data_IF_040559657188
#
_entry.id   IF_040559657188
#
_cell.length_a   1.000
_cell.length_b   1.000
_cell.length_c   1.000
_cell.angle_alpha   90.00
_cell.angle_beta   90.00
_cell.angle_gamma   90.00
#
_symmetry.space_group_name_H-M   'P 1'
#
loop_
_entity.id
_entity.type
_entity.pdbx_description
1 polymer ?
#
# COMPACT_ATOMS: atom_id res chain seq x y z
N UNK A 1 -51.96 -27.75 5.17
CA UNK A 1 -51.82 -26.68 5.87
C UNK A 1 -50.88 -26.76 7.37
N UNK A 2 -49.65 -27.33 7.16
CA UNK A 2 -48.67 -27.14 8.20
C UNK A 2 -46.78 -27.76 7.46
N UNK A 3 -46.36 -27.26 8.49
CA UNK A 3 -44.70 -27.19 8.71
C UNK A 3 -44.40 -26.07 7.98
N UNK A 4 -43.21 -24.93 9.10
CA UNK A 4 -42.21 -24.58 8.75
C UNK A 4 -41.85 -23.58 9.37
N UNK A 5 -41.80 -23.19 10.62
CA UNK A 5 -41.45 -21.91 11.68
C UNK A 5 -40.19 -22.14 12.04
N UNK A 6 -39.46 -21.73 10.33
CA UNK A 6 -37.83 -21.72 10.41
C UNK A 6 -37.74 -20.40 11.58
N UNK A 7 -37.49 -21.03 12.66
CA UNK A 7 -36.78 -20.32 13.88
C UNK A 7 -35.30 -19.94 13.34
N UNK A 8 -35.54 -18.88 12.91
CA UNK A 8 -33.81 -17.95 12.88
C UNK A 8 -33.24 -17.93 14.32
N UNK A 9 -33.00 -19.31 14.85
CA UNK A 9 -32.09 -18.92 15.99
C UNK A 9 -30.71 -18.05 15.56
N UNK A 10 -30.28 -17.20 16.04
CA UNK A 10 -28.93 -16.44 16.09
C UNK A 10 -28.71 -17.26 16.91
N UNK A 11 -27.78 -18.22 16.49
CA UNK A 11 -26.97 -18.93 17.48
C UNK A 11 -25.66 -18.19 17.08
N UNK A 12 -25.02 -17.76 18.42
CA UNK A 12 -24.40 -17.02 19.41
C UNK A 12 -23.51 -18.28 20.13
N UNK A 13 -24.06 -19.42 19.65
CA UNK A 13 -22.89 -20.51 20.24
C UNK A 13 -21.79 -20.54 19.70
N UNK A 14 -20.90 -19.54 20.20
CA UNK A 14 -19.42 -20.10 19.77
C UNK A 14 -19.07 -21.51 19.94
N UNK A 15 -18.04 -21.73 18.56
CA UNK A 15 -17.95 -23.52 19.02
C UNK A 15 -17.02 -23.70 20.30
N UNK A 16 -17.22 -24.49 21.06
CA UNK A 16 -16.74 -25.40 22.11
C UNK A 16 -15.04 -25.40 22.10
N UNK A 17 -14.25 -25.35 20.69
CA UNK A 17 -13.11 -25.12 20.55
C UNK A 17 -12.46 -23.78 20.69
N UNK A 18 -13.19 -23.15 20.01
CA UNK A 18 -12.68 -21.46 20.23
C UNK A 18 -12.89 -21.26 21.40
N UNK A 19 -13.69 -21.15 22.26
CA UNK A 19 -13.70 -20.83 23.75
C UNK A 19 -12.59 -21.97 24.06
N UNK A 20 -12.17 -22.49 24.04
CA UNK A 20 -11.05 -23.70 24.70
C UNK A 20 -9.94 -22.65 24.52
N UNK A 21 -9.71 -22.29 23.02
CA UNK A 21 -8.41 -21.74 22.57
C UNK A 21 -8.18 -20.77 23.14
N UNK A 22 -9.16 -19.72 23.32
CA UNK A 22 -9.16 -18.57 23.80
C UNK A 22 -8.68 -18.41 25.64
N UNK A 23 -9.20 -19.72 26.03
CA UNK A 23 -8.54 -19.85 27.93
C UNK A 23 -7.28 -20.38 27.94
N UNK A 24 -7.06 -20.97 26.89
CA UNK A 24 -5.21 -21.92 26.79
C UNK A 24 -4.31 -20.40 26.11
N UNK A 25 -5.08 -19.18 25.89
CA UNK A 25 -3.97 -18.21 24.99
C UNK A 25 -3.52 -18.36 23.90
N UNK A 26 -3.68 -19.76 23.16
CA UNK A 26 -3.41 -20.16 22.22
C UNK A 26 -4.05 -19.75 20.86
N UNK A 27 -3.00 -18.81 20.76
CA UNK A 27 -2.91 -17.57 18.85
C UNK A 27 -2.79 -18.78 17.77
N UNK A 28 -1.80 -19.61 18.22
CA UNK A 28 -1.98 -20.86 16.72
C UNK A 28 -3.19 -21.64 16.27
N UNK A 29 -3.48 -21.95 17.97
CA UNK A 29 -4.87 -22.84 17.54
C UNK A 29 -6.08 -22.16 17.27
N UNK A 30 -6.38 -20.93 17.37
CA UNK A 30 -7.29 -19.61 16.85
C UNK A 30 -6.69 -20.16 15.71
N UNK A 31 -5.46 -19.29 14.83
CA UNK A 31 -5.43 -19.61 13.70
C UNK A 31 -5.62 -20.54 12.63
N UNK A 32 -5.99 -22.04 13.62
CA UNK A 32 -6.12 -22.92 13.00
C UNK A 32 -7.30 -23.20 12.32
N UNK A 33 -8.33 -22.34 13.65
CA UNK A 33 -9.82 -22.17 13.51
C UNK A 33 -10.37 -22.28 12.07
N UNK A 34 -11.26 -23.26 11.31
CA UNK A 34 -11.52 -22.83 9.91
C UNK A 34 -12.45 -21.36 9.87
N UNK A 35 -13.46 -21.29 10.89
CA UNK A 35 -14.70 -20.56 11.51
C UNK A 35 -14.08 -18.78 11.39
N UNK A 36 -12.76 -18.75 11.96
CA UNK A 36 -11.89 -17.73 12.34
C UNK A 36 -12.20 -16.39 11.78
N UNK A 37 -12.51 -16.01 10.17
CA UNK A 37 -12.86 -15.10 9.67
C UNK A 37 -14.15 -14.59 9.72
N UNK A 38 -15.48 -15.96 9.62
CA UNK A 38 -16.64 -15.87 9.97
C UNK A 38 -16.84 -15.49 11.16
N UNK A 39 -16.24 -15.73 11.92
CA UNK A 39 -16.38 -15.27 13.42
C UNK A 39 -16.58 -13.99 13.78
N UNK A 40 -15.12 -13.41 13.20
CA UNK A 40 -15.17 -11.94 13.39
C UNK A 40 -15.26 -11.50 12.37
N UNK A 41 -16.00 -11.50 11.08
CA UNK A 41 -17.48 -10.91 10.67
C UNK A 41 -18.65 -10.41 11.26
N UNK A 42 -18.77 -11.82 11.93
CA UNK A 42 -20.42 -11.80 12.77
C UNK A 42 -20.20 -11.35 14.07
N UNK A 43 -19.07 -10.55 14.43
CA UNK A 43 -18.49 -9.42 15.41
C UNK A 43 -18.32 -10.50 17.11
N UNK A 44 -18.23 -11.57 16.63
CA UNK A 44 -17.94 -12.17 17.94
C UNK A 44 -16.85 -11.36 19.15
N UNK A 45 -17.84 -11.27 19.98
CA UNK A 45 -17.37 -10.30 21.55
C UNK A 45 -16.14 -11.28 22.23
N UNK A 46 -15.99 -12.29 21.93
CA UNK A 46 -14.88 -12.95 22.93
C UNK A 46 -14.08 -13.05 22.50
N UNK A 47 -14.29 -13.49 20.92
CA UNK A 47 -12.57 -13.41 19.93
C UNK A 47 -12.44 -11.89 19.74
N UNK A 48 -12.95 -11.11 19.33
CA UNK A 48 -12.23 -9.79 19.69
C UNK A 48 -11.85 -9.55 20.76
N UNK A 49 -12.44 -9.85 21.66
CA UNK A 49 -12.00 -9.29 22.93
C UNK A 49 -10.30 -9.86 22.84
N UNK A 50 -10.37 -11.15 23.26
CA UNK A 50 -9.03 -11.54 22.86
C UNK A 50 -8.10 -10.88 21.60
N UNK A 51 -8.65 -10.91 20.50
CA UNK A 51 -7.75 -10.71 19.20
C UNK A 51 -7.06 -9.05 19.27
N UNK A 52 -7.60 -8.36 19.92
CA UNK A 52 -7.12 -6.96 20.32
C UNK A 52 -6.57 -6.48 21.45
N UNK A 53 -6.13 -7.67 22.37
CA UNK A 53 -5.28 -7.73 23.21
C UNK A 53 -3.84 -7.06 22.60
N UNK A 54 -3.26 -6.43 23.02
CA UNK A 54 -1.84 -5.83 22.58
C UNK A 54 -0.93 -7.47 22.43
N UNK A 55 -0.77 -7.91 23.34
CA UNK A 55 0.50 -9.05 22.83
C UNK A 55 -0.15 -10.04 21.87
N UNK A 56 -1.40 -10.21 21.24
CA UNK A 56 -2.12 -10.83 20.20
C UNK A 56 -2.14 -9.78 19.12
N UNK A 57 -2.05 -9.35 19.13
CA UNK A 57 -2.12 -7.85 17.93
C UNK A 57 -0.61 -8.04 17.61
N UNK A 58 0.28 -7.94 18.49
CA UNK A 58 1.77 -7.91 18.32
C UNK A 58 2.00 -9.43 17.48
N UNK A 59 1.87 -10.57 17.94
CA UNK A 59 2.02 -11.66 17.46
C UNK A 59 1.47 -12.15 16.31
N UNK A 60 -0.03 -11.31 15.82
CA UNK A 60 -0.69 -10.72 14.39
C UNK A 60 0.21 -10.30 13.80
N UNK A 61 0.73 -9.01 13.61
CA UNK A 61 1.30 -8.34 12.92
C UNK A 61 3.05 -8.88 12.86
N UNK A 62 3.71 -9.54 13.59
CA UNK A 62 4.73 -10.31 14.01
C UNK A 62 4.36 -11.34 12.11
N UNK A 63 3.80 -12.24 12.74
CA UNK A 63 3.62 -13.00 11.49
C UNK A 63 3.04 -12.36 9.82
N UNK A 64 2.79 -11.03 9.92
CA UNK A 64 2.64 -10.19 8.43
C UNK A 64 4.04 -9.58 8.15
N UNK A 65 4.85 -9.11 8.87
CA UNK A 65 6.00 -8.49 8.74
C UNK A 65 7.07 -8.85 8.76
N UNK A 66 7.61 -9.89 9.85
CA UNK A 66 8.53 -10.70 9.96
C UNK A 66 8.50 -12.22 9.17
N UNK A 67 9.65 -12.46 8.82
CA UNK A 67 10.07 -13.69 8.34
C UNK A 67 10.27 -14.71 9.12
N UNK A 68 10.14 -15.96 9.07
CA UNK A 68 10.26 -16.96 10.28
C UNK A 68 11.63 -17.36 9.74
N UNK A 69 11.62 -17.86 10.65
CA UNK A 69 13.70 -18.26 11.18
C UNK A 69 13.38 -19.47 10.76
N UNK A 70 11.95 -20.20 11.11
CA UNK A 70 12.06 -21.71 10.62
C UNK A 70 11.37 -21.89 9.36
N UNK A 71 12.57 -21.57 8.21
CA UNK A 71 11.52 -21.87 6.75
C UNK A 71 11.01 -23.27 6.64
N UNK A 72 11.28 -24.20 7.60
CA UNK A 72 10.35 -25.85 7.31
C UNK A 72 9.49 -25.70 7.46
N UNK A 73 9.00 -24.78 8.94
CA UNK A 73 7.08 -24.91 9.29
C UNK A 73 7.04 -24.39 7.75
N UNK A 74 5.83 -25.14 7.33
CA UNK A 74 4.33 -24.55 6.61
C UNK A 74 3.83 -23.81 7.40
N UNK A 75 3.20 -23.87 8.32
CA UNK A 75 2.39 -22.96 9.08
C UNK A 75 2.83 -21.71 9.55
N UNK A 76 3.90 -21.58 9.94
CA UNK A 76 4.71 -20.30 10.35
C UNK A 76 5.14 -19.73 8.85
N UNK A 77 5.57 -20.28 8.12
CA UNK A 77 6.32 -19.68 6.54
C UNK A 77 5.33 -19.20 5.76
N UNK A 78 4.27 -19.72 5.85
CA UNK A 78 2.41 -19.19 4.60
C UNK A 78 1.71 -19.33 4.86
N UNK A 79 1.13 -20.11 6.45
CA UNK A 79 -0.37 -20.13 6.54
C UNK A 79 -0.60 -19.09 7.05
N UNK A 80 0.19 -18.94 8.51
CA UNK A 80 -0.36 -18.00 9.83
C UNK A 80 -0.27 -16.61 9.04
N UNK A 81 0.85 -16.27 8.18
CA UNK A 81 1.27 -14.75 7.90
C UNK A 81 0.07 -14.39 6.78
N UNK A 82 -0.91 -15.91 5.90
CA UNK A 82 -1.95 -15.59 5.11
C UNK A 82 -2.86 -15.83 6.17
N UNK A 83 -3.37 -16.21 7.10
CA UNK A 83 -4.54 -15.83 8.05
C UNK A 83 -4.32 -14.40 8.80
N UNK A 84 -3.12 -13.70 9.06
CA UNK A 84 -2.87 -13.20 9.98
C UNK A 84 -3.45 -11.51 9.15
N UNK A 85 -3.10 -11.39 7.69
CA UNK A 85 -3.53 -10.38 6.72
C UNK A 85 -4.74 -10.60 6.72
N UNK A 86 -5.10 -11.41 6.24
CA UNK A 86 -6.92 -11.77 6.29
C UNK A 86 -7.51 -11.33 7.41
N UNK A 87 -7.06 -11.76 8.80
CA UNK A 87 -7.77 -10.72 9.82
C UNK A 87 -7.67 -9.52 9.99
N UNK A 88 -6.94 -8.47 9.31
CA UNK A 88 -6.50 -7.02 9.21
C UNK A 88 -7.39 -6.78 8.30
N UNK A 89 -7.78 -7.59 6.79
CA UNK A 89 -8.33 -6.92 5.74
C UNK A 89 -9.76 -7.47 5.70
N UNK A 90 -10.26 -8.38 6.93
CA UNK A 90 -11.67 -7.94 7.29
C UNK A 90 -12.28 -6.54 7.82
N UNK A 91 -11.11 -6.08 8.16
CA UNK A 91 -11.62 -4.60 8.35
C UNK A 91 -12.33 -4.39 9.65
N UNK A 92 -12.18 -4.86 10.39
CA UNK A 92 -13.32 -5.36 11.51
C UNK A 92 -13.09 -4.02 12.65
N UNK A 93 -13.78 -3.13 12.90
CA UNK A 93 -13.83 -1.65 13.41
C UNK A 93 -12.80 -1.75 14.81
N UNK A 94 -13.20 -2.79 15.67
CA UNK A 94 -12.58 -3.02 16.60
C UNK A 94 -11.16 -3.38 16.95
N UNK A 95 -10.74 -4.54 15.88
CA UNK A 95 -9.20 -4.60 15.56
C UNK A 95 -8.52 -3.67 15.29
N UNK A 96 -9.30 -2.95 13.57
CA UNK A 96 -8.14 -1.98 13.21
C UNK A 96 -7.82 -0.47 14.25
N UNK A 97 -9.25 -0.23 15.02
CA UNK A 97 -9.09 0.98 16.18
C UNK A 97 -8.05 0.89 17.28
N UNK A 98 -7.85 -0.67 17.71
CA UNK A 98 -6.95 -1.14 18.57
C UNK A 98 -5.31 -1.17 18.23
N UNK A 99 -5.16 -1.33 16.77
CA UNK A 99 -4.22 -0.75 15.81
C UNK A 99 -3.82 0.34 16.11
N UNK A 100 -4.75 1.18 15.13
CA UNK A 100 -4.78 2.65 15.25
C UNK A 100 -4.27 3.69 16.37
N UNK A 101 -4.83 3.31 17.47
CA UNK A 101 -4.98 4.38 18.70
C UNK A 101 -3.75 3.28 19.75
N UNK A 102 -2.76 2.31 19.62
CA UNK A 102 -1.90 2.26 20.21
C UNK A 102 -0.80 2.22 19.27
N UNK A 103 -0.25 3.43 19.88
CA UNK A 103 1.19 3.65 19.06
C UNK A 103 2.41 3.08 19.14
N UNK A 104 2.59 1.63 20.08
CA UNK A 104 3.18 0.82 19.94
C UNK A 104 3.29 -0.08 18.35
N UNK A 105 1.67 -0.71 18.83
CA UNK A 105 1.39 -1.15 17.92
C UNK A 105 1.61 -0.82 16.20
N UNK A 106 1.10 0.07 16.13
CA UNK A 106 1.35 1.23 14.71
C UNK A 106 2.99 1.52 14.26
N UNK A 107 3.74 1.88 15.51
CA UNK A 107 5.18 1.97 15.31
C UNK A 107 5.70 0.69 15.38
N UNK A 108 5.54 -0.45 15.41
CA UNK A 108 6.11 -1.89 15.28
C UNK A 108 5.23 -2.53 13.72
N UNK A 109 4.10 -1.85 13.25
CA UNK A 109 3.50 -2.28 12.05
C UNK A 109 4.18 -1.47 10.72
N UNK A 110 4.37 -0.35 11.06
CA UNK A 110 5.03 0.64 10.14
C UNK A 110 6.28 0.56 9.96
N UNK A 111 6.89 0.08 11.08
CA UNK A 111 8.37 -0.17 10.74
C UNK A 111 8.85 -1.20 10.14
N UNK A 112 7.92 -1.94 9.53
CA UNK A 112 8.49 -2.95 8.50
C UNK A 112 8.80 -2.15 7.49
N UNK A 113 8.69 -0.65 6.70
CA UNK A 113 9.11 0.33 5.88
C UNK A 113 10.51 0.77 6.38
N UNK A 114 11.19 0.24 7.65
CA UNK A 114 12.38 1.03 8.01
C UNK A 114 13.23 0.07 7.88
N UNK A 115 12.77 -1.16 7.54
CA UNK A 115 13.93 -2.39 7.18
C UNK A 115 14.60 -1.79 5.95
N UNK A 116 16.21 -1.88 6.42
CA UNK A 116 17.65 -1.41 5.44
C UNK A 116 17.58 -3.03 4.26
N UNK A 117 17.15 -3.96 4.56
CA UNK A 117 17.13 -4.89 4.35
C UNK A 117 16.01 -5.07 2.97
N UNK A 118 16.11 -6.03 1.89
CA UNK A 118 15.90 -6.11 0.82
C UNK A 118 14.03 -7.32 1.54
N UNK A 119 13.14 -6.32 1.20
CA UNK A 119 11.54 -6.73 1.98
C UNK A 119 11.43 -8.52 0.76
N UNK A 120 10.65 -9.28 1.91
CA UNK A 120 10.16 -10.36 1.48
C UNK A 120 9.22 -9.89 0.33
N UNK A 121 9.00 -10.35 -0.80
CA UNK A 121 7.69 -10.13 -1.67
C UNK A 121 6.74 -10.29 -1.36
N UNK A 122 6.25 -11.55 -0.61
CA UNK A 122 4.82 -12.04 -0.19
C UNK A 122 4.80 -10.84 1.14
N UNK A 123 5.38 -11.09 2.41
CA UNK A 123 5.08 -10.12 3.49
C UNK A 123 5.15 -8.66 2.94
N UNK A 124 5.58 -8.19 1.88
CA UNK A 124 5.36 -6.95 1.38
C UNK A 124 3.74 -6.47 0.72
N UNK A 125 3.30 -7.87 0.43
CA UNK A 125 1.68 -7.82 -0.36
C UNK A 125 1.40 -7.69 0.94
N UNK A 126 1.49 -8.45 1.74
CA UNK A 126 0.44 -8.79 3.12
C UNK A 126 0.57 -7.62 3.24
N UNK A 127 1.82 -7.07 4.03
CA UNK A 127 1.77 -5.35 4.81
C UNK A 127 0.98 -4.39 3.95
N UNK A 128 1.20 -4.20 2.86
CA UNK A 128 0.60 -3.23 2.06
C UNK A 128 -0.76 -3.43 1.65
N UNK A 129 -1.69 -4.55 1.66
CA UNK A 129 -2.86 -4.59 2.05
C UNK A 129 -3.77 -4.35 3.06
N UNK A 130 -2.78 -4.68 4.18
CA UNK A 130 -3.29 -4.73 5.62
C UNK A 130 -3.13 -2.97 5.89
N UNK A 131 -2.13 -1.95 5.10
CA UNK A 131 -1.94 -1.06 5.44
C UNK A 131 -2.88 0.49 4.87
N UNK A 132 -3.43 -0.56 3.24
CA UNK A 132 -4.34 0.27 2.94
C UNK A 132 -5.85 0.47 3.66
N UNK A 133 -5.88 -1.12 4.30
CA UNK A 133 -7.10 -1.28 4.59
C UNK A 133 -7.17 -0.99 6.36
N UNK A 134 -6.38 -0.51 6.37
CA UNK A 134 -6.14 0.27 7.93
C UNK A 134 -6.23 1.49 7.61
N UNK A 135 -5.69 2.59 6.62
CA UNK A 135 -5.73 3.81 5.86
C UNK A 135 -7.01 4.15 5.48
N UNK A 136 -7.81 3.15 5.10
CA UNK A 136 -9.36 3.07 4.80
C UNK A 136 -10.03 3.47 6.03
N UNK A 137 -9.74 2.76 6.76
CA UNK A 137 -10.75 2.90 8.32
C UNK A 137 -10.71 3.86 9.29
N UNK A 138 -9.20 4.33 9.46
CA UNK A 138 -8.75 5.82 10.14
C UNK A 138 -8.10 6.55 9.38
N UNK A 139 -8.10 6.87 8.39
CA UNK A 139 -7.46 7.73 7.57
C UNK A 139 -6.93 9.26 8.19
N UNK A 140 -7.30 9.51 9.15
CA UNK A 140 -6.78 10.67 9.69
C UNK A 140 -5.70 10.73 10.69
N UNK A 141 -6.23 9.25 11.77
CA UNK A 141 -5.05 8.96 12.46
C UNK A 141 -4.07 8.02 11.54
N UNK A 142 -4.15 7.59 10.82
CA UNK A 142 -2.70 7.15 10.06
C UNK A 142 -1.50 8.20 9.47
N UNK A 143 -2.58 9.31 8.36
CA UNK A 143 -2.29 10.35 7.61
C UNK A 143 -1.31 11.16 9.37
N UNK A 144 -1.99 11.41 10.69
CA UNK A 144 -1.20 11.98 11.31
C UNK A 144 0.05 11.01 11.97
N UNK A 145 -0.13 10.04 12.06
CA UNK A 145 0.87 9.41 12.53
C UNK A 145 1.86 9.22 11.64
N UNK A 146 1.96 9.09 10.26
CA UNK A 146 2.76 9.04 9.39
C UNK A 146 3.49 10.55 9.14
N UNK A 147 2.20 11.86 9.18
CA UNK A 147 2.88 12.92 8.85
C UNK A 147 4.17 13.23 10.56
N UNK A 148 3.84 12.73 11.52
CA UNK A 148 4.88 13.08 12.49
C UNK A 148 6.46 12.68 11.95
N UNK A 149 6.64 11.86 11.15
CA UNK A 149 7.68 11.33 10.55
C UNK A 149 7.64 11.72 9.24
N UNK A 150 7.15 11.94 8.55
CA UNK A 150 6.60 12.23 7.06
C UNK A 150 8.00 11.89 6.26
N UNK A 151 9.49 13.06 6.42
CA UNK A 151 10.76 12.63 6.03
C UNK A 151 11.29 11.51 5.66
N UNK A 152 11.08 10.64 7.44
CA UNK A 152 11.77 9.43 7.34
C UNK A 152 10.56 7.91 6.85
N UNK A 153 9.66 8.59 6.63
CA UNK A 153 8.71 7.33 5.72
C UNK A 153 8.99 7.60 4.33
N UNK A 154 8.97 8.78 4.46
CA UNK A 154 9.80 9.60 2.45
C UNK A 154 10.46 8.51 2.18
N UNK A 155 11.53 8.80 2.92
CA UNK A 155 12.72 8.30 2.55
C UNK A 155 12.37 6.29 2.46
N UNK A 156 12.13 5.97 3.25
CA UNK A 156 11.62 4.55 3.39
C UNK A 156 11.36 4.36 2.18
N UNK A 157 9.93 4.69 1.96
CA UNK A 157 8.97 4.73 0.46
C UNK A 157 10.03 4.54 -0.79
N UNK A 158 10.91 5.69 -1.12
CA UNK A 158 11.57 6.13 -2.03
C UNK A 158 13.02 4.54 -2.18
N UNK A 159 13.48 4.62 -0.75
CA UNK A 159 14.64 3.20 -0.93
C UNK A 159 13.77 1.79 -1.56
N UNK A 160 12.18 1.80 -0.95
CA UNK A 160 11.57 0.50 -1.65
C UNK A 160 10.98 0.60 -2.72
N UNK A 161 11.11 1.21 -3.40
CA UNK A 161 10.69 1.55 -4.95
C UNK A 161 10.51 -0.04 -6.13
N UNK A 162 11.73 -1.00 -5.34
CA UNK A 162 11.89 -1.57 -6.65
C UNK A 162 10.79 -2.69 -6.25
N UNK A 163 9.97 -2.87 -5.12
CA UNK A 163 8.98 -3.57 -4.51
C UNK A 163 7.56 -2.77 -5.26
N UNK A 164 6.88 -3.27 -6.27
CA UNK A 164 5.56 -3.26 -6.37
C UNK A 164 4.69 -2.51 -5.48
N UNK A 165 4.42 -3.45 -4.92
CA UNK A 165 3.41 -3.56 -3.35
C UNK A 165 3.79 -2.41 -2.44
N UNK A 166 4.77 -2.12 -2.52
CA UNK A 166 5.10 -0.21 -1.67
C UNK A 166 5.20 0.64 -2.65
N UNK A 167 5.51 0.47 -3.32
CA UNK A 167 4.86 1.52 -4.95
C UNK A 167 3.54 1.92 -4.55
N UNK A 168 2.54 0.71 -4.81
CA UNK A 168 1.31 0.98 -4.68
C UNK A 168 0.70 1.30 -3.60
N UNK A 169 1.13 1.06 -2.46
CA UNK A 169 1.07 1.55 -1.00
C UNK A 169 1.60 3.04 -1.31
N UNK A 170 2.31 3.33 -1.42
CA UNK A 170 2.63 4.92 -1.52
C UNK A 170 1.45 5.73 -2.38
N UNK A 171 1.34 5.30 -3.94
CA UNK A 171 0.55 5.60 -4.61
C UNK A 171 -0.94 6.01 -3.82
N UNK A 172 -1.44 4.92 -3.07
CA UNK A 172 -2.73 5.64 -2.49
C UNK A 172 -2.35 6.73 -1.39
N UNK A 173 -1.33 6.43 -0.76
CA UNK A 173 -0.88 7.46 0.06
C UNK A 173 -0.75 9.02 -0.20
N UNK A 174 -0.38 9.17 -1.98
CA UNK A 174 -0.26 9.96 -2.18
C UNK A 174 -1.27 10.84 -3.52
N UNK A 175 -1.82 9.65 -3.26
CA UNK A 175 -3.30 10.00 -4.77
C UNK A 175 -4.37 11.01 -3.68
N UNK A 176 -4.72 12.06 -3.05
CA UNK A 176 -5.13 12.48 -2.11
C UNK A 176 -6.25 13.80 -3.06
N UNK A 177 -7.37 13.90 -2.74
CA UNK A 177 -8.29 14.62 -3.12
C UNK A 177 -8.19 15.76 -2.23
N UNK A 178 -7.85 16.05 -1.07
CA UNK A 178 -7.79 16.75 0.14
C UNK A 178 -6.72 17.50 0.55
N UNK A 179 -6.34 18.83 0.99
CA UNK A 179 -4.96 19.09 1.30
C UNK A 179 -4.97 18.72 2.86
N UNK A 180 -6.15 18.43 3.67
CA UNK A 180 -5.45 18.23 5.18
C UNK A 180 -4.89 16.51 4.86
N UNK A 181 -4.99 15.89 4.01
CA UNK A 181 -4.82 14.10 4.27
C UNK A 181 -3.64 14.09 3.39
N UNK A 182 -2.67 14.80 2.64
CA UNK A 182 -1.38 14.56 2.41
C UNK A 182 -0.40 14.63 3.43
N UNK A 183 0.49 13.52 3.53
CA UNK A 183 1.37 13.28 4.33
C UNK A 183 2.78 13.70 3.98
N UNK A 184 2.71 13.86 2.57
CA UNK A 184 4.13 14.44 2.06
C UNK A 184 3.96 15.94 1.76
N UNK A 185 5.32 16.32 1.88
CA UNK A 185 5.41 17.33 1.19
C UNK A 185 5.66 17.70 -0.28
N UNK A 186 5.00 18.40 -0.39
CA UNK A 186 4.02 18.20 -2.07
C UNK A 186 5.44 18.73 -3.01
N UNK A 187 6.13 19.95 -2.02
CA UNK A 187 7.54 20.72 -2.68
C UNK A 187 8.35 19.37 -3.36
N UNK A 188 8.86 19.83 -4.55
CA UNK A 188 10.00 18.52 -4.09
C UNK A 188 9.61 17.24 -4.95
N UNK A 189 8.38 16.97 -4.59
CA UNK A 189 8.26 15.74 -4.40
C UNK A 189 8.49 14.65 -6.08
N UNK A 190 8.21 15.33 -7.27
CA UNK A 190 8.59 14.85 -7.93
C UNK A 190 10.05 15.22 -8.17
N UNK A 191 10.69 15.51 -7.90
CA UNK A 191 12.48 15.14 -8.01
C UNK A 191 12.75 14.47 -7.11
N UNK A 192 11.98 14.15 -6.12
CA UNK A 192 12.07 13.07 -5.17
C UNK A 192 12.03 11.52 -5.90
N UNK A 193 10.90 11.65 -6.50
CA UNK A 193 10.56 10.57 -7.24
C UNK A 193 11.61 9.95 -8.53
N UNK A 194 11.89 11.09 -9.37
CA UNK A 194 12.47 11.05 -10.52
C UNK A 194 13.97 10.59 -9.51
N UNK A 195 14.81 11.40 -8.80
CA UNK A 195 16.19 11.28 -8.08
C UNK A 195 16.00 9.38 -8.05
N UNK A 196 15.12 8.93 -7.76
CA UNK A 196 15.04 6.96 -8.05
C UNK A 196 15.53 6.52 -9.05
N UNK A 197 15.16 6.98 -10.43
CA UNK A 197 15.66 6.61 -11.58
C UNK A 197 17.22 6.15 -11.73
N UNK A 198 17.30 5.20 -11.77
CA UNK A 198 18.52 4.52 -11.56
C UNK A 198 19.96 5.16 -13.00
N UNK A 199 20.21 6.48 -13.36
CA UNK A 199 21.10 7.36 -14.20
C UNK A 199 22.33 6.86 -14.41
N UNK A 200 22.91 5.75 -13.62
CA UNK A 200 23.83 4.83 -13.34
C UNK A 200 25.68 5.83 -12.53
N UNK A 201 25.74 5.91 -11.38
CA UNK A 201 26.57 5.65 -10.32
C UNK A 201 27.37 5.18 -9.31
N UNK A 202 27.58 3.84 -10.35
CA UNK A 202 28.60 3.06 -9.20
C UNK A 202 28.35 2.28 -8.15
N UNK A 203 28.04 0.55 -7.98
CA UNK A 203 28.49 -0.99 -7.21
C UNK A 203 27.32 -0.79 -6.10
N UNK A 204 26.05 -1.04 -6.18
CA UNK A 204 25.22 -1.46 -5.33
C UNK A 204 24.66 -3.10 -5.96
N UNK A 205 25.64 -3.99 -4.86
CA UNK A 205 24.66 -5.33 -5.05
C UNK A 205 23.10 -5.56 -4.16
N UNK A 206 22.38 -4.86 -5.40
CA UNK A 206 20.98 -4.85 -4.35
C UNK A 206 20.37 -5.08 -6.51
N UNK A 207 19.66 -6.31 -6.13
CA UNK A 207 18.69 -6.82 -7.05
C UNK A 207 18.26 -6.04 -8.34
N UNK A 208 18.77 -6.27 -9.63
CA UNK A 208 18.33 -5.89 -10.62
C UNK A 208 17.12 -6.11 -11.09
N UNK A 209 16.04 -4.52 -11.05
CA UNK A 209 14.73 -5.28 -10.83
C UNK A 209 13.56 -3.82 -10.40
N UNK A 210 12.45 -3.41 -11.60
CA UNK A 210 11.43 -2.72 -11.60
C UNK A 210 10.96 -1.58 -11.11
N UNK A 211 12.16 -0.99 -10.36
CA UNK A 211 12.10 0.04 -9.96
C UNK A 211 11.67 1.29 -10.81
N UNK A 212 12.60 1.56 -11.86
CA UNK A 212 12.16 2.40 -12.79
C UNK A 212 10.51 1.94 -13.67
N UNK A 213 10.46 0.83 -13.70
CA UNK A 213 8.93 0.94 -14.09
C UNK A 213 7.82 0.73 -13.53
N UNK A 214 7.72 1.22 -11.82
CA UNK A 214 7.59 0.98 -11.05
C UNK A 214 7.39 3.06 -10.81
N UNK A 215 8.10 3.27 -10.99
CA UNK A 215 8.24 5.22 -10.97
C UNK A 215 7.52 5.36 -12.71
N UNK A 216 7.25 4.73 -13.44
CA UNK A 216 7.07 5.09 -14.83
C UNK A 216 5.70 4.94 -14.44
N UNK A 217 5.20 3.51 -13.94
CA UNK A 217 3.91 3.08 -14.03
C UNK A 217 3.43 4.17 -12.78
N UNK A 218 3.97 4.85 -11.43
CA UNK A 218 3.27 5.69 -10.79
C UNK A 218 3.19 7.29 -11.49
N UNK A 219 4.16 7.52 -12.48
CA UNK A 219 3.86 8.88 -12.84
C UNK A 219 2.65 8.85 -13.96
N UNK A 220 2.74 7.71 -14.83
CA UNK A 220 1.47 7.50 -15.96
C UNK A 220 -0.07 6.84 -15.15
N UNK A 221 -0.15 6.76 -13.71
CA UNK A 221 -1.01 6.47 -12.80
C UNK A 221 -1.55 8.26 -12.42
N UNK A 222 -0.58 9.06 -11.94
CA UNK A 222 -0.94 10.79 -11.68
C UNK A 222 -1.83 11.04 -13.39
N UNK A 223 -1.22 10.54 -14.00
CA UNK A 223 -1.93 11.61 -15.29
C UNK A 223 -3.34 11.29 -15.78
N UNK A 224 -3.25 9.89 -15.38
CA UNK A 224 -4.30 8.90 -15.89
C UNK A 224 -5.77 9.52 -14.75
N UNK A 225 -5.61 9.42 -13.27
CA UNK A 225 -6.12 9.77 -12.39
C UNK A 225 -5.75 11.33 -11.32
N UNK A 226 -5.62 12.02 -12.57
CA UNK A 226 -5.50 13.41 -12.29
C UNK A 226 -6.38 13.50 -11.42
N UNK A 227 -7.81 13.70 -11.71
CA UNK A 227 -8.56 14.17 -10.26
C UNK A 227 -8.82 13.35 -9.37
N UNK A 228 -7.98 13.01 -8.72
CA UNK A 228 -7.78 12.13 -7.61
C UNK A 228 -7.01 13.05 -6.55
N UNK A 229 -5.89 13.59 -7.69
CA UNK A 229 -4.41 14.73 -7.06
C UNK A 229 -5.33 15.88 -7.06
N UNK A 230 -5.14 16.54 -5.81
CA UNK A 230 -5.76 17.88 -5.38
C UNK A 230 -4.54 18.72 -6.22
N UNK A 231 -3.37 18.39 -5.76
CA UNK A 231 -1.83 19.16 -6.29
C UNK A 231 -1.42 19.30 -7.55
N UNK A 232 -1.98 17.98 -8.52
CA UNK A 232 -2.37 17.74 -10.24
C UNK A 232 -1.93 18.61 -10.94
N UNK A 233 -1.59 20.09 -10.90
CA UNK A 233 -1.08 21.10 -11.45
C UNK A 233 0.00 21.62 -11.28
N UNK A 234 0.46 21.46 -9.57
CA UNK A 234 1.68 21.80 -9.38
C UNK A 234 2.77 20.34 -9.64
N UNK A 235 1.91 19.15 -9.59
CA UNK A 235 3.09 18.25 -10.19
C UNK A 235 3.28 18.25 -11.57
N UNK A 236 2.67 18.70 -12.78
CA UNK A 236 2.31 18.76 -13.54
C UNK A 236 3.80 19.96 -14.01
N UNK A 237 3.27 21.33 -13.70
CA UNK A 237 4.40 22.11 -13.60
C UNK A 237 5.75 21.51 -12.96
N UNK A 238 6.51 21.21 -11.65
CA UNK A 238 7.32 20.18 -11.65
C UNK A 238 8.19 19.52 -12.64
N UNK A 239 6.85 18.66 -13.06
CA UNK A 239 7.60 18.09 -14.33
C UNK A 239 7.95 18.28 -15.41
N UNK A 240 7.71 19.19 -15.42
CA UNK A 240 7.70 20.20 -16.78
C UNK A 240 8.94 21.38 -16.54
N UNK A 241 9.29 21.13 -15.36
CA UNK A 241 10.38 22.05 -14.77
C UNK A 241 11.82 21.40 -15.63
N UNK A 242 12.31 22.92 -15.74
CA UNK A 242 13.58 22.95 -16.92
C UNK A 242 14.64 21.57 -15.69
N UNK A 243 15.00 21.87 -14.45
CA UNK A 243 15.10 20.85 -13.58
C UNK A 243 14.78 19.56 -13.55
N UNK A 244 13.64 18.75 -14.20
CA UNK A 244 13.24 17.53 -13.98
C UNK A 244 13.94 17.21 -15.25
N UNK A 245 13.19 17.83 -16.72
CA UNK A 245 13.61 17.67 -17.66
C UNK A 245 15.06 17.70 -18.49
N UNK A 246 15.54 18.45 -17.61
CA UNK A 246 17.12 18.19 -17.73
C UNK A 246 17.51 17.09 -17.26
N UNK A 247 17.34 16.39 -15.77
CA UNK A 247 17.71 15.08 -15.46
C UNK A 247 17.20 14.32 -16.19
N UNK A 248 15.90 14.13 -16.50
CA UNK A 248 14.87 13.10 -17.99
C UNK A 248 16.08 12.99 -18.70
N UNK A 249 16.39 14.10 -19.52
CA UNK A 249 17.34 13.63 -20.70
C UNK A 249 18.68 13.48 -20.07
N UNK A 250 18.87 13.90 -18.66
CA UNK A 250 19.99 12.87 -18.82
C UNK A 250 20.07 11.46 -18.43
N UNK A 251 19.00 10.81 -17.64
CA UNK A 251 18.57 9.67 -18.10
C UNK A 251 18.59 8.92 -19.40
N UNK A 252 18.33 9.61 -20.68
CA UNK A 252 17.94 9.18 -21.84
C UNK A 252 19.41 7.96 -22.52
N UNK A 253 20.32 9.19 -21.43
CA UNK A 253 21.64 8.76 -22.24
C UNK A 253 22.58 8.25 -21.15
N UNK A 254 21.80 7.71 -20.04
CA UNK A 254 22.05 6.29 -19.20
C UNK A 254 22.43 5.19 -19.60
N UNK A 255 23.20 4.52 -18.93
CA UNK A 255 23.84 3.18 -19.73
C UNK A 255 22.99 1.60 -19.46
N UNK A 256 21.80 2.03 -18.49
CA UNK A 256 20.99 1.30 -17.86
C UNK A 256 19.37 1.51 -18.90
N UNK A 257 19.54 0.35 -19.71
CA UNK A 257 18.23 -0.05 -20.54
C UNK A 257 16.82 0.59 -19.87
N UNK A 258 16.59 -0.46 -18.99
CA UNK A 258 15.22 0.39 -17.94
C UNK A 258 15.12 1.82 -17.99
N UNK A 259 16.12 2.61 -17.61
CA UNK A 259 15.94 4.00 -17.18
C UNK A 259 16.13 4.79 -18.14
N UNK A 260 16.55 4.55 -19.71
CA UNK A 260 16.38 4.96 -20.88
C UNK A 260 14.54 4.92 -20.96
N UNK A 261 13.91 3.58 -21.35
CA UNK A 261 13.13 3.15 -21.29
C UNK A 261 11.87 3.83 -20.41
N UNK A 262 12.37 4.54 -19.08
CA UNK A 262 11.34 4.92 -18.45
C UNK A 262 11.58 6.42 -18.56
N UNK A 263 12.60 6.91 -18.73
CA UNK A 263 12.86 8.21 -19.40
C UNK A 263 11.95 9.11 -20.52
N UNK A 264 12.27 7.92 -21.24
CA UNK A 264 11.63 8.15 -22.78
C UNK A 264 9.96 8.32 -22.45
N UNK A 265 9.74 7.36 -21.65
CA UNK A 265 8.34 7.15 -21.49
C UNK A 265 7.59 8.10 -20.81
N UNK A 266 8.08 8.70 -19.36
CA UNK A 266 8.08 9.78 -18.57
C UNK A 266 7.49 10.91 -19.71
N UNK A 267 8.52 11.32 -20.54
CA UNK A 267 8.91 12.53 -21.66
C UNK A 267 7.72 12.48 -22.17
N UNK A 268 7.46 11.00 -22.88
CA UNK A 268 6.16 10.88 -24.02
C UNK A 268 5.25 11.14 -23.59
N UNK A 269 4.85 10.78 -22.12
CA UNK A 269 3.47 10.57 -21.19
C UNK A 269 3.30 12.39 -21.12
N UNK A 270 4.64 12.80 -20.55
CA UNK A 270 4.45 14.15 -20.62
C UNK A 270 3.81 15.15 -21.45
N UNK A 271 4.45 14.74 -23.08
CA UNK A 271 4.29 15.73 -23.72
C UNK A 271 2.74 15.16 -24.62
N UNK A 272 2.57 14.30 -24.65
CA UNK A 272 1.04 13.54 -24.81
C UNK A 272 -0.16 14.55 -24.38
N UNK A 273 0.21 14.32 -23.11
CA UNK A 273 -0.85 15.14 -22.07
C UNK A 273 -0.21 16.60 -22.18
N UNK A 274 0.76 17.16 -22.25
CA UNK A 274 0.68 19.11 -22.45
C UNK A 274 0.32 19.79 -23.75
N UNK A 275 0.42 18.78 -24.93
CA UNK A 275 0.61 19.38 -26.27
C UNK A 275 -1.10 18.28 -26.80
N UNK A 276 -1.10 16.85 -27.05
CA UNK A 276 -1.95 16.53 -27.48
C UNK A 276 -3.49 16.31 -26.68
N UNK A 277 -3.38 16.55 -25.52
CA UNK A 277 -4.57 16.53 -24.67
C UNK A 277 -5.30 17.30 -24.95
N UNK A 278 -4.48 19.06 -25.01
CA UNK A 278 -4.68 20.40 -25.18
C UNK A 278 -5.86 20.57 -26.83
N UNK A 279 -4.71 19.75 -27.50
CA UNK A 279 -5.68 19.84 -29.07
C UNK A 279 -6.78 19.05 -29.47
N UNK A 280 -7.04 17.79 -28.51
CA UNK A 280 -8.70 17.34 -28.38
C UNK A 280 -9.33 17.56 -28.33
N UNK A 281 -9.08 18.64 -26.95
CA UNK A 281 -10.55 19.65 -26.72
C UNK A 281 -10.95 20.50 -27.32
N UNK A 282 -10.38 20.83 -28.35
CA UNK A 282 -10.06 21.87 -30.14
C UNK A 282 -10.53 21.47 -30.95
N UNK A 283 -10.60 19.79 -31.28
CA UNK A 283 -10.86 19.47 -32.35
C UNK A 283 -12.43 19.01 -32.39
N UNK A 284 -13.03 20.14 -33.03
CA UNK A 284 -14.47 19.53 -33.15
C UNK A 284 -14.68 18.63 -34.18
N UNK A 285 -15.18 17.50 -33.82
CA UNK A 285 -15.24 15.56 -34.77
C UNK A 285 -15.95 16.11 -35.91
N UNK A 286 -16.88 16.94 -35.84
CA UNK A 286 -17.38 17.76 -37.28
C UNK A 286 -17.28 18.52 -38.26
N UNK A 287 -15.90 19.01 -37.87
CA UNK A 287 -15.18 19.99 -38.91
C UNK A 287 -14.59 19.12 -39.90
N UNK A 288 -13.69 17.75 -39.24
CA UNK A 288 -13.34 16.84 -40.29
C UNK A 288 -14.65 16.46 -41.30
N UNK A 289 -16.06 16.06 -41.05
CA UNK A 289 -16.73 15.65 -42.00
C UNK A 289 -17.06 16.54 -43.03
N UNK A 290 -17.17 17.73 -43.29
CA UNK A 290 -17.57 18.98 -44.26
C UNK A 290 -16.34 18.90 -45.08
N UNK A 291 -15.37 17.82 -45.13
CA UNK A 291 -14.32 17.89 -46.44
C UNK A 291 -14.18 16.36 -47.11
N UNK A 292 -15.53 15.70 -47.14
CA UNK A 292 -15.52 14.36 -47.82
C UNK A 292 -16.98 14.77 -48.71
#
# INVERSE_FOLDING_TARGET
MDNGIYWRLKNNDMSLELIKYIEEDDIKNILNYEGLLQEIKSENFDLLKYLVKEENLMKILCYIIEESDESTDYDKSYKFPYKCHQIICCENKLIIDSIVYNDKVMKYFWGFLLNKKQLNEVLSGYFSRCAISIYNKNTKEVVNFLRAKKELYLKAFLYHFYSRNITELFKVLLFVKVPYLSIFDIKNIIFYILSNLNGDFVNHNYITCDKEDNITCLIRDMFVRKSEIYYFNYFLVDLSSQLSFTYLTKCIFSQSSSTISAAITIISDLIHYTVLSKSYNNIDFYECLDKL
#
